data_IF_247573586155
#
_entry.id   IF_247573586155
#
_cell.length_a   1.000
_cell.length_b   1.000
_cell.length_c   1.000
_cell.angle_alpha   90.00
_cell.angle_beta   90.00
_cell.angle_gamma   90.00
#
_symmetry.space_group_name_H-M   'P 1'
#
loop_
_entity.id
_entity.type
_entity.pdbx_description
1 polymer ?
#
# COMPACT_ATOMS: atom_id res chain seq x y z
N UNK A 1 4.72 -2.36 -11.39
CA UNK A 1 4.75 -3.20 -9.89
C UNK A 1 6.17 -2.10 -9.09
N UNK A 2 6.95 -2.58 -9.40
CA UNK A 2 8.43 -1.91 -8.54
C UNK A 2 8.28 -0.19 -8.84
N UNK A 3 7.78 0.04 -9.57
CA UNK A 3 7.19 2.18 -9.21
C UNK A 3 6.66 2.13 -8.21
N UNK A 4 5.58 1.00 -7.29
CA UNK A 4 5.06 1.66 -5.82
C UNK A 4 5.76 1.87 -5.12
N UNK A 5 7.08 0.64 -4.83
CA UNK A 5 7.98 0.51 -4.06
C UNK A 5 8.85 1.72 -4.09
N UNK A 6 9.45 1.98 -5.14
CA UNK A 6 10.38 3.66 -5.63
C UNK A 6 9.53 4.58 -4.88
N UNK A 7 8.64 4.85 -5.59
CA UNK A 7 7.15 6.08 -5.15
C UNK A 7 7.29 5.83 -3.19
N UNK A 8 6.54 5.09 -3.40
CA UNK A 8 6.92 5.07 -1.49
C UNK A 8 8.12 4.85 -0.74
N UNK A 9 9.15 4.40 -1.09
CA UNK A 9 10.28 4.89 -0.49
C UNK A 9 10.78 5.95 -0.24
N UNK A 10 10.48 6.52 -1.59
CA UNK A 10 10.70 8.16 -1.91
C UNK A 10 10.10 8.87 -1.29
N UNK A 11 8.75 8.60 -1.05
CA UNK A 11 7.98 9.33 -0.11
C UNK A 11 8.17 9.24 1.36
N UNK A 12 8.49 8.35 1.94
CA UNK A 12 9.44 8.15 3.58
C UNK A 12 10.69 9.06 3.32
N UNK A 13 11.30 8.78 2.46
CA UNK A 13 12.54 9.65 2.22
C UNK A 13 12.50 11.29 2.33
N UNK A 14 11.44 11.16 1.88
CA UNK A 14 11.18 13.18 1.46
C UNK A 14 10.21 13.13 2.94
N UNK A 15 9.72 12.43 3.25
CA UNK A 15 9.02 12.95 4.93
C UNK A 15 9.17 11.74 6.05
N UNK A 16 8.12 11.41 6.43
CA UNK A 16 8.38 10.37 7.42
C UNK A 16 7.68 9.30 6.94
N UNK A 17 7.94 7.68 8.07
CA UNK A 17 7.18 6.52 7.56
C UNK A 17 5.96 6.79 7.94
N UNK A 18 5.44 8.24 9.40
CA UNK A 18 3.95 8.11 9.46
C UNK A 18 3.36 8.48 8.78
N UNK A 19 3.59 9.63 8.31
CA UNK A 19 3.06 10.69 7.36
C UNK A 19 2.85 9.63 5.95
N UNK A 20 3.84 9.18 4.88
CA UNK A 20 3.42 8.05 4.32
C UNK A 20 2.35 7.48 4.30
N UNK A 21 2.43 6.43 5.06
CA UNK A 21 1.48 5.62 6.06
C UNK A 21 0.51 5.88 5.90
N UNK A 22 0.46 7.12 6.46
CA UNK A 22 -0.97 7.99 6.94
C UNK A 22 -1.99 8.31 5.40
N UNK A 23 -0.72 8.81 3.84
CA UNK A 23 -1.27 9.06 2.68
C UNK A 23 -1.63 7.76 1.93
N UNK A 24 -1.31 6.72 2.46
CA UNK A 24 -1.29 5.46 1.55
C UNK A 24 -2.08 4.80 2.23
N UNK A 25 -2.93 5.11 2.91
CA UNK A 25 -4.58 5.26 3.41
C UNK A 25 -5.19 5.49 2.08
N UNK A 26 -4.98 6.37 1.70
CA UNK A 26 -6.08 7.00 0.43
C UNK A 26 -6.32 6.14 -0.67
N UNK A 27 -5.36 4.76 -0.53
CA UNK A 27 -5.55 3.83 -1.90
C UNK A 27 -7.12 3.23 -1.99
N UNK A 28 -7.87 3.31 -0.63
CA UNK A 28 -8.93 2.63 -0.81
C UNK A 28 -10.21 4.01 -1.37
N UNK A 29 -9.72 4.59 -1.24
CA UNK A 29 -10.49 6.18 -2.05
C UNK A 29 -10.23 5.66 -3.71
N UNK A 30 -8.89 5.90 -4.10
CA UNK A 30 -8.90 5.20 -5.24
C UNK A 30 -9.12 3.92 -6.09
N UNK A 31 -9.23 2.81 -5.15
CA UNK A 31 -9.99 1.23 -5.44
C UNK A 31 -11.11 1.86 -5.43
N UNK A 32 -12.57 2.63 -4.84
CA UNK A 32 -13.51 2.57 -4.66
C UNK A 32 -14.15 3.24 -6.24
N UNK A 33 -12.86 3.82 -6.98
CA UNK A 33 -13.36 4.24 -8.28
C UNK A 33 -12.68 3.54 -8.89
N UNK A 34 -11.73 3.03 -9.32
CA UNK A 34 -10.79 2.13 -10.19
C UNK A 34 -11.61 0.85 -10.18
N UNK A 35 -11.81 -0.09 -8.88
CA UNK A 35 -12.58 -0.85 -9.08
C UNK A 35 -14.07 -1.09 -9.76
N UNK A 36 -14.81 -0.18 -9.97
CA UNK A 36 -16.19 -0.19 -10.51
C UNK A 36 -15.92 0.15 -11.93
N UNK A 37 -15.12 1.29 -12.24
CA UNK A 37 -14.32 1.15 -13.79
C UNK A 37 -14.30 -0.13 -14.59
N UNK A 38 -13.01 -0.47 -13.48
CA UNK A 38 -12.21 -2.13 -13.95
C UNK A 38 -13.11 -3.13 -14.74
N UNK A 39 -14.09 -3.09 -13.73
CA UNK A 39 -15.23 -4.54 -13.33
C UNK A 39 -16.63 -3.59 -13.83
N UNK A 40 -16.96 -2.94 -14.06
CA UNK A 40 -18.06 -2.16 -14.72
C UNK A 40 -19.28 -2.73 -13.84
N UNK A 41 -19.18 -2.61 -12.58
CA UNK A 41 -20.21 -2.65 -11.58
C UNK A 41 -20.49 -1.29 -10.83
N UNK A 42 -21.56 -1.41 -10.41
CA UNK A 42 -22.21 0.01 -10.10
C UNK A 42 -21.26 0.60 -8.78
N UNK A 43 -20.81 1.79 -8.61
CA UNK A 43 -20.32 2.20 -7.27
C UNK A 43 -21.16 2.06 -6.52
N UNK A 44 -20.38 1.43 -4.93
CA UNK A 44 -20.64 1.65 -3.80
C UNK A 44 -20.74 2.60 -3.17
N UNK A 45 -22.27 3.81 -2.23
CA UNK A 45 -21.71 5.27 -1.92
C UNK A 45 -21.08 4.53 -0.69
N UNK A 46 -21.12 3.64 0.00
CA UNK A 46 -19.98 3.50 1.22
C UNK A 46 -18.52 3.68 1.42
N UNK A 47 -18.37 3.01 -0.06
CA UNK A 47 -16.68 3.24 -0.22
C UNK A 47 -16.45 4.35 -0.75
N UNK A 48 -16.88 5.05 -1.23
CA UNK A 48 -16.45 6.44 -1.62
C UNK A 48 -16.76 6.94 -0.60
N UNK A 49 -17.43 7.28 0.24
CA UNK A 49 -17.33 7.78 1.31
C UNK A 49 -16.30 7.59 2.43
N UNK A 50 -16.03 6.08 2.67
CA UNK A 50 -15.29 5.90 3.70
C UNK A 50 -13.84 6.81 2.70
N UNK A 51 -13.41 6.37 1.35
CA UNK A 51 -12.54 6.97 0.69
C UNK A 51 -12.65 8.52 0.87
N UNK A 52 -13.37 9.41 0.80
CA UNK A 52 -13.38 10.66 1.40
C UNK A 52 -13.12 11.12 2.74
N UNK A 53 -13.59 10.40 3.91
CA UNK A 53 -13.19 10.43 4.87
C UNK A 53 -11.60 10.26 5.18
N UNK A 54 -11.24 9.10 4.59
CA UNK A 54 -10.06 9.09 4.54
C UNK A 54 -9.34 10.22 4.27
N UNK A 55 -8.86 10.93 3.06
CA UNK A 55 -8.97 11.73 2.41
C UNK A 55 -8.60 13.10 3.69
N UNK A 56 -9.80 12.90 4.11
CA UNK A 56 -10.01 14.29 5.33
C UNK A 56 -8.92 14.09 5.98
N UNK A 57 -8.95 13.12 6.41
CA UNK A 57 -8.13 12.50 7.28
C UNK A 57 -6.33 12.83 6.93
N UNK A 58 -5.94 12.78 5.77
CA UNK A 58 -4.97 13.35 5.03
C UNK A 58 -4.45 14.45 4.92
N UNK A 59 -5.90 15.37 4.69
CA UNK A 59 -5.82 16.80 4.55
C UNK A 59 -5.45 17.10 5.85
N UNK A 60 -5.76 16.98 7.51
CA UNK A 60 -5.54 17.23 8.41
C UNK A 60 -4.01 16.78 8.84
N UNK A 61 -3.32 15.94 8.67
CA UNK A 61 -2.22 15.30 8.55
C UNK A 61 -1.47 16.42 8.05
N UNK A 62 -1.97 16.69 6.60
CA UNK A 62 -0.78 17.62 5.52
C UNK A 62 -1.03 18.75 5.98
N UNK A 63 -1.76 19.62 6.27
CA UNK A 63 -2.45 21.37 6.74
C UNK A 63 -1.01 21.42 7.91
N UNK A 64 -0.63 20.47 9.26
CA UNK A 64 0.71 20.38 10.24
C UNK A 64 1.89 20.24 9.46
N UNK A 65 2.06 19.41 8.50
CA UNK A 65 3.34 18.73 8.06
C UNK A 65 3.47 19.50 6.33
N UNK A 66 3.48 20.84 6.15
CA UNK A 66 3.33 21.75 4.76
C UNK A 66 5.23 21.49 4.64
N UNK A 67 5.86 21.03 5.28
CA UNK A 67 7.18 20.89 4.57
C UNK A 67 7.28 19.73 3.60
N UNK A 68 6.37 18.60 4.39
CA UNK A 68 6.69 17.08 3.40
C UNK A 68 5.92 17.02 2.17
N UNK A 69 5.10 18.40 1.90
CA UNK A 69 4.73 18.39 0.03
C UNK A 69 5.14 17.30 -0.58
N UNK A 70 6.47 17.12 -0.70
CA UNK A 70 6.71 16.34 -1.63
C UNK A 70 6.53 15.13 -1.49
N UNK A 71 7.16 14.20 -0.37
CA UNK A 71 6.68 12.82 0.26
C UNK A 71 4.96 12.65 0.18
N UNK A 72 4.30 13.74 0.52
CA UNK A 72 2.69 13.66 0.38
C UNK A 72 2.29 13.44 -0.85
N UNK A 73 2.89 14.14 -1.88
CA UNK A 73 2.41 13.84 -3.36
C UNK A 73 3.18 12.43 -3.73
N UNK A 74 4.07 12.37 -3.14
CA UNK A 74 4.71 10.62 -3.96
C UNK A 74 4.10 9.94 -3.11
N UNK A 75 3.88 9.78 -1.54
CA UNK A 75 2.63 9.06 -1.27
C UNK A 75 1.41 8.91 -2.03
N UNK A 76 0.54 9.50 -2.49
CA UNK A 76 -0.51 9.77 -2.86
C UNK A 76 -0.61 8.68 -4.53
N UNK A 77 0.56 9.32 -5.62
CA UNK A 77 1.08 8.98 -6.16
C UNK A 77 1.05 7.21 -5.87
N UNK A 78 2.21 6.44 -5.03
CA UNK A 78 2.23 5.48 -4.76
C UNK A 78 0.76 4.83 -4.03
N UNK A 79 -0.22 5.45 -3.73
CA UNK A 79 -1.47 4.84 -2.88
C UNK A 79 -2.34 4.70 -4.35
N UNK A 80 -2.17 5.33 -5.23
CA UNK A 80 -2.99 5.97 -6.57
C UNK A 80 -2.76 4.28 -7.48
N UNK A 81 -0.92 4.28 -7.35
CA UNK A 81 -0.62 3.03 -8.38
C UNK A 81 -0.91 1.56 -7.65
N UNK A 82 -0.67 1.64 -6.59
CA UNK A 82 -1.33 0.76 -5.29
C UNK A 82 -2.68 0.13 -5.58
N UNK A 83 -3.29 0.80 -5.38
CA UNK A 83 -4.57 0.29 -5.76
C UNK A 83 -5.45 0.09 -7.57
N UNK A 84 -4.55 0.74 -8.31
CA UNK A 84 -4.59 0.33 -9.56
C UNK A 84 -4.12 -0.90 -9.61
N UNK A 85 -3.05 -1.22 -9.32
CA UNK A 85 -2.19 -2.77 -9.45
C UNK A 85 -2.97 -3.63 -8.67
N UNK A 86 -3.53 -3.62 -7.23
CA UNK A 86 -4.86 -4.34 -7.25
C UNK A 86 -6.22 -4.63 -7.60
N UNK A 87 -6.50 -3.60 -8.27
CA UNK A 87 -7.65 -3.84 -9.04
C UNK A 87 -7.19 -4.83 -10.90
N UNK A 88 -6.29 -4.33 -11.42
CA UNK A 88 -6.22 -4.88 -12.18
C UNK A 88 -5.52 -6.20 -12.03
N UNK A 89 -4.85 -6.81 -10.91
CA UNK A 89 -4.46 -8.22 -10.32
C UNK A 89 -5.63 -8.95 -10.22
N UNK A 90 -6.64 -8.42 -9.72
CA UNK A 90 -8.12 -9.10 -9.26
C UNK A 90 -8.85 -9.45 -11.16
N UNK A 91 -8.99 -8.20 -11.39
CA UNK A 91 -8.84 -8.64 -13.33
C UNK A 91 -8.59 -9.78 -14.03
N UNK A 92 -6.97 -9.70 -14.21
CA UNK A 92 -6.16 -10.85 -14.61
C UNK A 92 -6.35 -12.16 -14.17
N UNK A 93 -6.67 -12.28 -12.51
CA UNK A 93 -6.88 -13.26 -11.84
C UNK A 93 -8.35 -13.85 -12.63
N UNK A 94 -9.11 -13.59 -13.19
CA UNK A 94 -10.02 -14.04 -14.15
C UNK A 94 -9.67 -15.19 -14.87
N UNK A 95 -8.49 -15.09 -15.65
CA UNK A 95 -7.96 -15.90 -16.76
C UNK A 95 -6.71 -16.33 -16.89
N UNK A 96 -6.33 -15.72 -15.70
CA UNK A 96 -4.57 -16.19 -15.32
C UNK A 96 -4.85 -16.49 -13.52
N UNK A 97 -3.54 -17.61 -13.88
CA UNK A 97 -3.58 -18.00 -12.31
C UNK A 97 -2.44 -16.81 -11.48
N UNK A 98 -2.92 -16.81 -10.11
CA UNK A 98 -1.76 -16.06 -9.13
C UNK A 98 -0.44 -16.36 -9.50
N UNK A 99 -0.03 -17.37 -9.30
CA UNK A 99 1.60 -17.86 -9.67
C UNK A 99 2.15 -17.31 -11.20
N UNK A 100 1.17 -16.99 -12.28
CA UNK A 100 1.14 -17.10 -13.58
C UNK A 100 1.73 -15.18 -13.30
N UNK A 101 0.45 -14.35 -12.73
CA UNK A 101 0.44 -13.12 -12.63
C UNK A 101 1.44 -12.88 -12.03
N UNK A 102 2.10 -13.22 -10.97
CA UNK A 102 3.14 -12.57 -9.62
C UNK A 102 4.64 -12.74 -10.98
N UNK A 103 4.07 -13.98 -11.00
CA UNK A 103 6.01 -14.75 -11.99
C UNK A 103 6.38 -13.28 -13.09
N UNK A 104 5.31 -13.19 -13.74
CA UNK A 104 6.03 -12.20 -14.79
C UNK A 104 6.09 -10.55 -14.41
N UNK A 105 5.31 -10.11 -13.24
CA UNK A 105 5.33 -9.03 -12.61
C UNK A 105 6.45 -8.91 -11.82
N UNK A 106 7.52 -10.38 -11.02
CA UNK A 106 8.56 -10.02 -10.93
C UNK A 106 9.79 -9.96 -11.52
N UNK A 107 9.77 -10.82 -13.03
CA UNK A 107 10.44 -10.43 -13.93
C UNK A 107 10.64 -8.92 -14.49
N UNK A 108 9.16 -8.49 -14.36
CA UNK A 108 8.96 -7.23 -14.98
C UNK A 108 9.88 -6.04 -13.81
N UNK A 109 9.92 -6.51 -12.74
CA UNK A 109 10.29 -5.83 -11.65
C UNK A 109 11.75 -5.98 -11.85
N UNK A 110 12.19 -6.87 -12.09
CA UNK A 110 13.82 -6.52 -11.84
C UNK A 110 14.05 -6.27 -13.20
N UNK A 111 13.87 -6.37 -14.48
CA UNK A 111 13.88 -5.65 -15.72
C UNK A 111 13.95 -3.91 -15.66
N UNK A 112 12.71 -3.60 -14.62
CA UNK A 112 12.40 -1.71 -15.31
C UNK A 112 13.58 -1.31 -13.72
N UNK A 113 13.66 -2.10 -12.61
CA UNK A 113 14.53 -1.69 -11.75
C UNK A 113 15.80 -1.73 -12.16
N UNK A 114 16.63 -2.63 -13.09
CA UNK A 114 17.40 -2.98 -13.35
C UNK A 114 18.00 -1.80 -14.35
N UNK A 115 17.27 -1.04 -15.24
CA UNK A 115 16.84 -0.43 -16.36
C UNK A 115 17.12 1.26 -15.50
N UNK A 116 16.08 1.09 -14.71
CA UNK A 116 16.66 2.34 -13.51
C UNK A 116 18.06 2.76 -13.23
N UNK A 117 18.21 2.10 -12.57
CA UNK A 117 19.72 1.57 -11.67
C UNK A 117 20.93 2.10 -13.24
N UNK A 118 20.56 1.08 -13.98
CA UNK A 118 21.52 2.09 -15.49
C UNK A 118 21.06 3.20 -15.84
N UNK A 119 19.93 3.95 -16.22
CA UNK A 119 20.43 4.95 -16.96
C UNK A 119 20.38 5.96 -15.63
N UNK A 120 19.88 6.09 -14.31
CA UNK A 120 20.03 7.20 -13.16
C UNK A 120 20.46 6.98 -12.13
N UNK A 121 21.27 5.41 -12.06
CA UNK A 121 21.96 5.03 -11.30
C UNK A 121 23.66 5.52 -11.73
N UNK A 122 24.21 4.49 -10.44
CA UNK A 122 25.90 4.96 -11.00
C UNK A 122 26.24 3.49 -11.49
N UNK A 123 25.22 2.85 -12.03
CA UNK A 123 25.22 1.22 -12.77
C UNK A 123 25.68 0.06 -11.48
N UNK A 124 25.84 -0.65 -11.61
CA UNK A 124 26.31 -1.88 -10.75
C UNK A 124 27.98 -2.08 -10.50
N UNK A 125 28.20 -1.77 -9.40
CA UNK A 125 29.59 -2.17 -8.93
C UNK A 125 29.97 -3.18 -8.30
N UNK A 126 31.08 -4.26 -8.79
CA UNK A 126 31.43 -5.41 -7.36
C UNK A 126 30.83 -5.26 -6.28
N UNK A 127 31.40 -3.90 -5.63
CA UNK A 127 31.00 -3.69 -3.91
C UNK A 127 29.23 -4.40 -3.54
N UNK A 128 28.39 -3.48 -4.83
CA UNK A 128 26.63 -3.96 -5.01
C UNK A 128 26.72 -5.65 -4.87
N UNK A 129 27.50 -5.80 -5.12
CA UNK A 129 27.41 -7.76 -5.19
C UNK A 129 28.36 -8.47 -4.17
N UNK A 130 28.80 -7.55 -3.49
CA UNK A 130 29.64 -8.19 -2.01
C UNK A 130 28.50 -7.80 -0.73
N UNK A 131 28.05 -9.45 -0.72
CA UNK A 131 27.16 -9.62 0.02
C UNK A 131 27.47 -10.59 1.06
N UNK A 132 27.51 -10.14 1.90
CA UNK A 132 27.87 -11.51 3.78
C UNK A 132 27.06 -12.19 3.67
N UNK A 133 27.35 -13.61 4.16
CA UNK A 133 26.74 -15.01 4.08
C UNK A 133 25.67 -14.30 5.28
N UNK A 134 25.25 -14.00 6.29
CA UNK A 134 24.62 -13.27 7.06
C UNK A 134 23.05 -12.61 5.88
N UNK A 135 23.90 -11.54 5.12
CA UNK A 135 23.12 -10.48 4.47
C UNK A 135 22.01 -12.09 3.08
N UNK A 136 22.74 -12.66 3.07
CA UNK A 136 22.15 -13.29 2.12
C UNK A 136 21.24 -14.46 2.62
N UNK A 137 21.51 -14.87 3.00
CA UNK A 137 19.77 -16.19 4.11
C UNK A 137 19.11 -14.73 4.63
N UNK A 138 19.49 -13.50 5.23
CA UNK A 138 18.19 -12.48 5.06
C UNK A 138 17.69 -12.57 4.36
N UNK A 139 18.21 -12.03 3.31
CA UNK A 139 17.86 -11.92 1.71
C UNK A 139 16.98 -12.87 1.28
N UNK A 140 17.42 -14.14 1.45
CA UNK A 140 16.96 -15.18 0.83
C UNK A 140 15.28 -15.22 1.85
N UNK A 141 15.50 -15.44 3.11
CA UNK A 141 14.10 -15.19 3.83
C UNK A 141 13.59 -14.24 3.46
N UNK A 142 13.74 -13.23 3.41
CA UNK A 142 12.80 -11.76 2.68
C UNK A 142 12.12 -12.15 1.61
N UNK A 143 12.99 -12.59 0.36
CA UNK A 143 12.18 -12.26 -0.67
C UNK A 143 11.73 -13.72 -1.01
N UNK A 144 11.56 -14.90 -0.18
CA UNK A 144 11.11 -16.24 -0.34
C UNK A 144 9.80 -16.02 0.38
N UNK A 145 9.77 -15.87 1.68
CA UNK A 145 8.79 -15.79 2.57
C UNK A 145 7.97 -15.05 2.67
N UNK A 146 8.70 -13.28 3.11
CA UNK A 146 7.92 -12.22 3.27
C UNK A 146 7.48 -11.13 1.76
N UNK A 147 8.04 -11.59 0.50
CA UNK A 147 8.08 -10.99 -0.60
C UNK A 147 7.06 -12.13 -1.52
N UNK A 148 7.86 -13.31 -1.85
CA UNK A 148 7.23 -13.71 -3.38
C UNK A 148 5.63 -14.93 -2.23
N UNK A 149 5.86 -15.44 -1.08
CA UNK A 149 4.70 -16.20 -0.81
C UNK A 149 3.62 -14.85 -0.69
N UNK A 150 3.66 -14.10 0.04
CA UNK A 150 2.83 -12.94 0.77
C UNK A 150 2.04 -12.67 -0.30
N UNK A 151 3.08 -11.83 -1.55
CA UNK A 151 2.19 -11.54 -2.67
C UNK A 151 1.44 -12.60 -3.00
N UNK A 152 1.93 -13.59 -4.01
CA UNK A 152 1.25 -14.69 -4.40
C UNK A 152 0.33 -14.99 -3.48
N UNK A 153 -0.22 -15.02 -1.91
CA UNK A 153 -1.29 -15.55 -1.68
C UNK A 153 -2.38 -14.22 -1.38
N UNK A 154 -1.61 -12.74 -1.75
CA UNK A 154 -2.60 -11.59 -1.92
C UNK A 154 -3.30 -11.46 -2.65
N UNK A 155 -2.28 -11.89 -4.19
CA UNK A 155 -3.14 -12.49 -5.35
C UNK A 155 -4.42 -12.71 -5.53
N UNK A 156 -3.90 -14.49 -5.02
CA UNK A 156 -4.55 -15.29 -4.82
C UNK A 156 -6.44 -14.94 -4.10
N UNK A 157 -5.76 -14.52 -2.71
CA UNK A 157 -7.43 -14.25 -1.80
C UNK A 157 -8.02 -13.18 -2.90
N UNK A 158 -7.50 -12.51 -3.81
CA UNK A 158 -8.60 -12.03 -4.98
C UNK A 158 -9.93 -12.38 -5.28
N UNK A 159 -9.35 -13.80 -5.76
CA UNK A 159 -10.37 -14.78 -6.15
C UNK A 159 -11.69 -14.83 -5.32
N UNK A 160 -11.65 -13.98 -3.82
CA UNK A 160 -12.62 -14.39 -2.67
C UNK A 160 -13.19 -13.06 -2.34
N UNK A 161 -12.32 -12.25 -2.08
CA UNK A 161 -12.72 -10.74 -2.11
C UNK A 161 -12.45 -9.85 -2.93
N UNK A 162 -12.94 -8.69 -3.02
CA UNK A 162 -12.88 -7.84 -4.24
C UNK A 162 -11.45 -7.24 -3.80
N UNK A 163 -10.98 -6.69 -5.12
CA UNK A 163 -9.38 -5.53 -4.85
C UNK A 163 -9.81 -4.76 -4.01
N UNK A 164 -10.69 -3.60 -3.85
CA UNK A 164 -11.03 -2.77 -2.91
C UNK A 164 -10.79 -3.36 -1.46
N UNK A 165 -11.33 -4.61 -1.21
CA UNK A 165 -11.25 -4.87 -0.05
C UNK A 165 -9.81 -5.33 0.66
N UNK A 166 -8.98 -6.16 -0.29
CA UNK A 166 -7.31 -6.21 0.26
C UNK A 166 -6.49 -4.85 0.35
N UNK A 167 -6.74 -3.73 -0.94
CA UNK A 167 -6.68 -2.33 -0.50
C UNK A 167 -7.22 -1.94 1.13
N UNK A 168 -8.21 -2.37 1.26
CA UNK A 168 -8.64 -1.72 2.48
C UNK A 168 -7.58 -2.79 3.88
N UNK A 169 -7.24 -3.48 4.04
CA UNK A 169 -6.52 -4.38 4.35
C UNK A 169 -4.98 -3.67 4.81
N UNK A 170 -4.92 -3.17 3.80
CA UNK A 170 -3.47 -2.16 3.45
C UNK A 170 -3.65 -1.15 4.60
N UNK A 171 -4.93 -0.50 4.47
CA UNK A 171 -5.10 0.24 5.37
C UNK A 171 -4.46 0.12 6.89
N UNK A 172 -4.42 -1.71 7.02
CA UNK A 172 -4.39 -1.23 8.52
C UNK A 172 -2.82 -1.03 8.94
N UNK A 173 -1.38 -1.79 8.03
CA UNK A 173 -0.46 -0.97 7.49
C UNK A 173 0.05 0.29 8.20
N UNK A 174 -0.02 1.70 8.32
CA UNK A 174 -0.40 2.60 9.21
C UNK A 174 -0.48 2.06 10.59
N UNK A 175 -1.86 1.65 11.11
CA UNK A 175 -1.83 1.47 12.17
C UNK A 175 -0.93 0.48 13.10
N UNK A 176 -0.29 -0.45 12.17
CA UNK A 176 0.88 -1.19 12.66
C UNK A 176 2.29 -0.76 13.03
N UNK A 177 2.30 0.25 11.79
CA UNK A 177 4.01 1.07 11.05
C UNK A 177 3.79 1.89 12.63
N UNK A 178 2.62 2.57 12.45
CA UNK A 178 2.75 4.08 13.61
C UNK A 178 2.95 3.58 15.05
N UNK A 179 2.23 2.41 15.51
CA UNK A 179 2.75 2.02 16.73
C UNK A 179 3.94 1.04 16.46
N UNK A 180 4.81 0.37 15.91
CA UNK A 180 5.78 -0.12 15.91
C UNK A 180 6.95 1.19 15.74
N UNK A 181 6.70 2.26 14.98
CA UNK A 181 7.29 3.66 14.56
C UNK A 181 7.78 4.01 16.56
N UNK A 182 6.71 4.07 16.73
CA UNK A 182 6.68 4.91 18.56
C UNK A 182 7.49 4.46 19.05
N UNK A 183 7.63 2.84 18.90
CA UNK A 183 7.93 1.84 19.94
C UNK A 183 9.92 2.11 19.43
N UNK A 184 10.06 1.63 18.69
CA UNK A 184 11.33 1.83 17.98
C UNK A 184 11.88 3.01 17.72
N UNK A 185 11.22 4.17 17.23
CA UNK A 185 12.26 5.58 17.14
C UNK A 185 11.60 6.17 17.82
N UNK A 186 11.18 6.21 19.03
CA UNK A 186 10.30 7.68 20.02
C UNK A 186 11.16 8.37 19.71
N UNK A 187 12.14 9.05 19.64
CA UNK A 187 12.66 10.66 18.96
C UNK A 187 12.77 10.99 17.52
N UNK A 188 12.29 10.27 16.89
CA UNK A 188 12.36 10.57 15.51
C UNK A 188 10.81 10.49 14.93
N UNK A 189 10.31 10.39 15.72
CA UNK A 189 8.54 10.34 15.20
C UNK A 189 7.39 10.99 16.20
N UNK A 190 7.84 12.49 17.16
CA UNK A 190 7.18 12.96 17.72
C UNK A 190 7.10 13.98 16.25
N UNK A 191 5.37 13.69 16.05
CA UNK A 191 4.39 14.43 15.24
C UNK A 191 3.78 15.36 16.15
N UNK A 192 3.78 16.67 15.38
CA UNK A 192 2.49 17.56 15.83
C UNK A 192 1.43 17.35 16.41
N UNK A 193 0.40 17.78 17.48
CA UNK A 193 -0.53 17.28 17.83
C UNK A 193 -1.78 17.18 16.73
N UNK A 194 -1.33 17.75 15.51
CA UNK A 194 -2.63 17.87 14.31
C UNK A 194 -2.41 16.38 14.07
N UNK A 195 -1.37 16.02 13.78
CA UNK A 195 -0.83 14.17 13.19
C UNK A 195 -1.33 13.55 14.10
N UNK A 196 -1.52 13.58 15.48
CA UNK A 196 -2.29 12.73 15.81
C UNK A 196 -3.75 12.27 15.59
N UNK A 197 -4.33 13.52 16.00
CA UNK A 197 -6.25 13.75 15.54
C UNK A 197 -6.52 13.21 14.03
N UNK A 198 -5.25 13.36 12.91
CA UNK A 198 -6.15 13.34 11.84
C UNK A 198 -5.52 11.55 11.61
N UNK A 199 -4.45 11.11 12.10
CA UNK A 199 -4.23 9.38 12.34
C UNK A 199 -5.20 8.85 12.88
N UNK A 200 -5.94 9.37 13.89
CA UNK A 200 -7.55 8.82 14.73
C UNK A 200 -8.15 8.92 14.21
N UNK A 201 -8.54 9.76 13.49
CA UNK A 201 -9.90 10.20 11.80
C UNK A 201 -9.60 8.81 11.08
N UNK A 202 -8.35 8.38 10.46
CA UNK A 202 -8.02 7.50 9.94
C UNK A 202 -7.96 5.95 10.07
N UNK A 203 -7.74 6.26 11.41
CA UNK A 203 -7.87 4.82 12.06
C UNK A 203 -9.15 4.40 12.29
N UNK A 204 -10.00 5.32 12.79
CA UNK A 204 -11.54 5.66 13.31
C UNK A 204 -12.64 5.11 11.51
N UNK A 205 -11.77 5.47 10.30
CA UNK A 205 -12.39 5.30 8.99
C UNK A 205 -11.93 3.92 8.73
N UNK A 206 -11.17 3.44 8.85
CA UNK A 206 -10.62 1.83 8.32
C UNK A 206 -10.98 1.04 9.19
N UNK A 207 -11.45 1.22 10.58
CA UNK A 207 -11.99 -0.21 11.48
C UNK A 207 -13.90 0.34 11.15
N UNK A 208 -13.92 1.44 11.05
CA UNK A 208 -15.72 1.39 10.76
C UNK A 208 -16.07 0.48 9.12
N UNK A 209 -14.93 0.73 8.41
CA UNK A 209 -15.26 0.53 7.10
C UNK A 209 -15.37 -1.40 7.21
N UNK A 210 -14.25 -1.52 8.09
CA UNK A 210 -14.38 -3.44 8.36
C UNK A 210 -15.55 -4.01 9.07
N UNK A 211 -16.30 -2.80 10.03
CA UNK A 211 -17.05 -3.77 10.66
C UNK A 211 -18.66 -3.46 9.76
N UNK A 212 -18.71 -2.26 9.59
CA UNK A 212 -19.67 -2.12 8.29
C UNK A 212 -20.03 -3.27 7.25
N UNK A 213 -18.60 -4.21 6.48
CA UNK A 213 -18.31 -5.03 6.10
C UNK A 213 -18.82 -6.27 6.35
N UNK A 214 -18.22 -6.63 7.78
CA UNK A 214 -18.53 -7.57 8.20
C UNK A 214 -19.73 -7.99 8.39
N UNK A 215 -20.45 -6.86 9.06
CA UNK A 215 -22.52 -6.43 9.00
C UNK A 215 -22.64 -7.26 7.88
N UNK A 216 -22.44 -6.37 6.92
CA UNK A 216 -23.89 -6.99 5.76
C UNK A 216 -22.88 -8.40 4.85
N UNK A 217 -21.70 -9.10 5.12
CA UNK A 217 -21.31 -10.36 5.06
C UNK A 217 -22.26 -11.55 5.79
N UNK A 218 -22.57 -11.13 7.24
CA UNK A 218 -23.64 -11.45 8.12
C UNK A 218 -24.69 -11.77 7.48
N UNK A 219 -25.51 -10.47 7.13
CA UNK A 219 -26.60 -10.17 6.16
C UNK A 219 -27.14 -11.07 5.54
N UNK A 220 -26.07 -11.20 3.97
CA UNK A 220 -25.66 -11.81 3.35
C UNK A 220 -26.08 -13.44 3.50
N UNK A 221 -25.34 -14.24 4.46
CA UNK A 221 -25.48 -15.01 4.82
C UNK A 221 -26.50 -15.82 5.53
N UNK A 222 -27.64 -14.89 6.10
CA UNK A 222 -28.60 -15.16 7.30
C UNK A 222 -30.33 -14.64 5.67
N UNK A 223 -29.66 -14.72 5.02
CA UNK A 223 -31.02 -14.46 4.02
C UNK A 223 -30.67 -15.74 2.46
#
# INVERSE_FOLDING_TARGET
MPYIGLLFFGAIDASNVSTTLAVFSTGTFFASIIEPIVYKRKVLGYEILFGILAIVGVCIITQSEVEYLTGIILGILSAFFSSLFAVLNGSFLKKHSATVISFYEFISGVLFITIYILCFGEGFSAEFFSLSTSDFWYLFILASICTTYAFIASVYIMKTISPYTVVLTYNLEPVYGIILALILFPEKEKMSPSFYYGALVIITVVMLNVLVKNRRKIKRSRS
#
